data_IF_287339468821
#
_entry.id   IF_287339468821
#
_cell.length_a   1.000
_cell.length_b   1.000
_cell.length_c   1.000
_cell.angle_alpha   90.00
_cell.angle_beta   90.00
_cell.angle_gamma   90.00
#
_symmetry.space_group_name_H-M   'P 1'
#
loop_
_entity.id
_entity.type
_entity.pdbx_description
1 polymer ?
#
# COMPACT_ATOMS: atom_id res chain seq x y z
N UNK A 1 33.36 32.24 20.74
CA UNK A 1 32.85 31.47 21.61
C UNK A 1 31.22 30.82 22.14
N UNK A 2 30.68 31.91 23.19
CA UNK A 2 29.25 32.02 23.50
C UNK A 2 27.97 31.54 22.35
N UNK A 3 28.00 31.87 21.24
CA UNK A 3 27.47 32.04 20.28
C UNK A 3 27.05 30.49 19.00
N UNK A 4 28.69 30.16 18.94
CA UNK A 4 28.74 28.87 18.68
C UNK A 4 28.00 27.87 19.58
N UNK A 5 28.19 27.92 20.80
CA UNK A 5 27.91 26.85 21.91
C UNK A 5 26.13 27.38 21.61
N UNK A 6 25.52 28.18 21.16
CA UNK A 6 24.06 28.26 21.64
C UNK A 6 23.64 27.59 20.02
N UNK A 7 24.57 28.20 19.01
CA UNK A 7 23.86 27.56 17.64
C UNK A 7 24.41 26.25 17.46
N UNK A 8 25.36 25.40 18.31
CA UNK A 8 25.16 23.85 18.02
C UNK A 8 23.95 23.13 19.16
N UNK A 9 23.77 23.67 20.32
CA UNK A 9 22.62 23.68 20.74
C UNK A 9 21.28 23.48 19.94
N UNK A 10 20.91 24.73 19.10
CA UNK A 10 19.77 24.83 18.24
C UNK A 10 19.66 23.86 17.05
N UNK A 11 21.16 23.57 17.12
CA UNK A 11 21.14 22.16 15.70
C UNK A 11 20.87 20.84 16.40
N UNK A 12 21.26 20.41 17.28
CA UNK A 12 21.02 19.02 18.17
C UNK A 12 19.36 18.93 18.62
N UNK A 13 19.06 20.02 19.02
CA UNK A 13 17.69 20.41 19.26
C UNK A 13 16.39 19.98 18.17
N UNK A 14 16.96 20.72 16.51
CA UNK A 14 16.23 20.30 15.42
C UNK A 14 16.35 19.25 15.13
N UNK A 15 17.71 18.74 15.06
CA UNK A 15 18.17 17.13 14.68
C UNK A 15 17.14 15.98 15.44
N UNK A 16 17.32 16.09 17.08
CA UNK A 16 16.02 15.13 17.46
C UNK A 16 14.64 15.31 17.07
N UNK A 17 14.32 16.60 16.96
CA UNK A 17 12.64 17.19 16.08
C UNK A 17 12.57 16.04 15.06
N UNK A 18 13.49 16.33 14.46
CA UNK A 18 13.56 15.46 13.34
C UNK A 18 13.16 14.12 13.07
N UNK A 19 14.33 13.93 14.11
CA UNK A 19 14.01 12.29 14.53
C UNK A 19 12.86 12.06 14.83
N UNK A 20 12.20 12.63 15.74
CA UNK A 20 11.33 12.44 16.61
C UNK A 20 9.87 12.26 15.30
N UNK A 21 9.90 13.23 14.19
CA UNK A 21 8.74 13.30 13.31
C UNK A 21 9.03 12.82 12.59
N UNK A 22 10.31 11.67 12.03
CA UNK A 22 10.59 10.54 11.18
C UNK A 22 9.69 9.63 11.53
N UNK A 23 10.30 9.83 13.02
CA UNK A 23 9.75 8.01 13.79
C UNK A 23 7.94 8.13 14.14
N UNK A 24 7.48 9.35 13.90
CA UNK A 24 6.09 9.17 13.89
C UNK A 24 5.50 9.05 12.46
N UNK A 25 6.23 9.58 11.41
CA UNK A 25 5.36 9.29 10.21
C UNK A 25 5.62 7.82 10.00
N UNK A 26 6.92 7.52 10.13
CA UNK A 26 7.40 5.83 10.31
C UNK A 26 6.36 5.16 10.50
N UNK A 27 6.07 5.42 12.48
CA UNK A 27 4.81 4.44 12.69
C UNK A 27 3.87 4.67 11.64
N UNK A 28 3.34 5.60 11.43
CA UNK A 28 1.77 5.90 10.95
C UNK A 28 1.81 5.16 9.78
N UNK A 29 2.89 4.99 8.65
CA UNK A 29 3.06 4.85 7.61
C UNK A 29 3.40 2.93 7.90
N UNK A 30 3.54 2.49 8.48
CA UNK A 30 4.22 1.43 8.74
C UNK A 30 2.51 0.39 8.84
N UNK A 31 1.55 0.69 9.83
CA UNK A 31 -0.02 0.32 9.67
C UNK A 31 -0.33 0.52 8.67
N UNK A 32 -0.51 1.51 8.15
CA UNK A 32 -1.16 1.86 6.80
C UNK A 32 -0.56 0.82 5.67
N UNK A 33 0.82 0.48 5.76
CA UNK A 33 1.40 -0.54 4.96
C UNK A 33 0.88 -1.97 5.05
N UNK A 34 0.98 -2.38 6.41
CA UNK A 34 0.17 -3.94 6.89
C UNK A 34 -0.73 -3.55 6.70
N UNK A 35 -2.19 -3.07 6.88
CA UNK A 35 -3.48 -2.98 6.62
C UNK A 35 -3.29 -2.94 4.66
N UNK A 36 -2.69 -2.27 4.17
CA UNK A 36 -3.13 -2.48 2.47
C UNK A 36 -2.45 -3.71 2.09
N UNK A 37 -1.11 -4.58 2.72
CA UNK A 37 -1.26 -5.41 2.44
C UNK A 37 -1.43 -6.46 2.39
N UNK A 38 -2.32 -6.43 3.12
CA UNK A 38 -3.19 -7.58 4.03
C UNK A 38 -4.34 -7.25 2.95
N UNK A 39 -5.06 -6.33 2.85
CA UNK A 39 -6.20 -6.04 1.81
C UNK A 39 -5.55 -6.56 0.45
N UNK A 40 -4.33 -6.32 -0.32
CA UNK A 40 -4.11 -6.76 -1.42
C UNK A 40 -3.57 -8.44 -1.38
N UNK A 41 -3.24 -8.33 -0.89
CA UNK A 41 -3.05 -10.53 -0.25
C UNK A 41 -4.50 -10.60 -0.74
N UNK A 42 -5.69 -10.39 0.56
CA UNK A 42 -6.85 -10.72 0.51
C UNK A 42 -7.13 -10.94 -1.04
N UNK A 43 -7.12 -9.77 -1.65
CA UNK A 43 -7.86 -9.35 -3.25
C UNK A 43 -7.28 -10.56 -4.29
N UNK A 44 -5.65 -10.48 -3.92
CA UNK A 44 -5.47 -11.72 -5.11
C UNK A 44 -5.68 -12.91 -4.11
N UNK A 45 -5.47 -13.75 -3.36
CA UNK A 45 -6.37 -15.06 -2.81
C UNK A 45 -7.88 -15.29 -3.08
N UNK A 46 -8.71 -13.93 -3.02
CA UNK A 46 -10.21 -14.18 -3.72
C UNK A 46 -9.71 -14.01 -5.63
N UNK A 47 -9.50 -13.49 -6.07
CA UNK A 47 -9.11 -13.79 -7.43
C UNK A 47 -8.29 -14.69 -7.97
N UNK A 48 -7.74 -15.46 -7.49
CA UNK A 48 -6.69 -16.77 -7.77
C UNK A 48 -7.78 -17.50 -7.35
N UNK A 49 -8.79 -17.56 -6.51
CA UNK A 49 -9.76 -18.31 -6.56
C UNK A 49 -11.02 -18.79 -7.41
N UNK A 50 -11.43 -17.90 -7.55
CA UNK A 50 -12.30 -17.35 -8.46
C UNK A 50 -11.35 -17.19 -10.22
N UNK A 51 -10.67 -16.97 -10.36
CA UNK A 51 -10.02 -17.91 -11.62
C UNK A 51 -9.40 -19.25 -11.74
N UNK A 52 -9.05 -20.05 -10.64
CA UNK A 52 -9.15 -21.10 -10.29
C UNK A 52 -10.37 -22.17 -10.75
N UNK A 53 -11.47 -22.04 -10.35
CA UNK A 53 -12.83 -22.09 -10.87
C UNK A 53 -13.15 -21.96 -11.91
N UNK A 54 -12.62 -21.15 -12.71
CA UNK A 54 -13.04 -20.96 -14.13
C UNK A 54 -12.33 -21.68 -14.80
N UNK A 55 -10.75 -21.96 -14.41
CA UNK A 55 -10.09 -22.69 -15.32
C UNK A 55 -10.75 -24.01 -15.25
N UNK A 56 -11.13 -24.79 -13.88
CA UNK A 56 -11.60 -25.94 -13.60
C UNK A 56 -13.09 -26.45 -14.33
N UNK A 57 -13.89 -25.07 -14.31
CA UNK A 57 -14.79 -25.32 -15.38
C UNK A 57 -14.38 -25.96 -16.98
N UNK A 58 -13.69 -25.27 -17.26
CA UNK A 58 -13.05 -25.10 -18.59
C UNK A 58 -12.84 -26.67 -18.73
N UNK A 59 -11.50 -26.89 -18.27
CA UNK A 59 -11.19 -28.41 -18.12
C UNK A 59 -11.87 -29.41 -18.06
N UNK A 60 -12.74 -29.05 -17.02
CA UNK A 60 -14.22 -30.09 -16.71
C UNK A 60 -15.45 -30.27 -17.59
N UNK A 61 -15.81 -29.21 -18.47
CA UNK A 61 -16.78 -29.09 -18.85
C UNK A 61 -18.18 -28.77 -18.39
N UNK A 62 -18.26 -28.13 -17.32
CA UNK A 62 -19.31 -27.32 -16.23
C UNK A 62 -18.53 -27.07 -15.14
N UNK A 63 -19.63 -25.72 -14.95
CA UNK A 63 -19.81 -24.99 -13.55
C UNK A 63 -20.41 -25.46 -12.57
N UNK A 64 -20.17 -25.43 -11.42
CA UNK A 64 -20.29 -25.68 -10.26
C UNK A 64 -21.30 -24.65 -9.64
N UNK A 65 -22.22 -24.23 -9.31
CA UNK A 65 -22.71 -23.34 -8.71
C UNK A 65 -23.72 -23.90 -7.59
N UNK A 66 -23.03 -23.66 -6.10
CA UNK A 66 -23.54 -23.93 -5.41
C UNK A 66 -24.40 -22.74 -4.67
N UNK A 67 -25.71 -22.53 -4.34
CA UNK A 67 -25.91 -21.37 -3.74
C UNK A 67 -25.95 -21.63 -2.11
N UNK A 68 -24.90 -20.19 -1.61
CA UNK A 68 -25.17 -19.99 -0.44
C UNK A 68 -24.21 -20.94 0.57
N UNK A 69 -23.04 -20.87 0.41
CA UNK A 69 -22.19 -21.97 1.35
C UNK A 69 -22.38 -23.33 1.86
N UNK A 70 -23.82 -24.26 1.01
CA UNK A 70 -24.51 -25.27 1.54
C UNK A 70 -24.00 -26.06 0.68
N UNK A 71 -22.80 -26.77 0.87
CA UNK A 71 -22.21 -28.00 0.18
C UNK A 71 -23.36 -29.24 -0.23
N UNK A 72 -24.63 -29.23 0.10
CA UNK A 72 -25.62 -29.43 -0.39
C UNK A 72 -26.61 -29.69 -1.40
N UNK A 73 -26.40 -28.53 -2.06
CA UNK A 73 -27.51 -28.33 -3.24
C UNK A 73 -26.85 -27.60 -4.41
N UNK A 74 -25.22 -28.71 -4.53
CA UNK A 74 -24.60 -27.78 -5.67
C UNK A 74 -25.14 -28.57 -7.35
N UNK A 75 -25.75 -27.56 -8.20
CA UNK A 75 -25.99 -27.86 -9.14
C UNK A 75 -24.81 -27.55 -10.35
N UNK A 76 -24.76 -28.54 -11.14
CA UNK A 76 -23.78 -28.57 -12.43
C UNK A 76 -24.41 -27.83 -13.17
N UNK A 77 -23.76 -27.00 -13.98
CA UNK A 77 -24.60 -25.71 -15.12
C UNK A 77 -23.50 -26.06 -16.04
N UNK A 78 -24.13 -26.41 -17.66
CA UNK A 78 -23.39 -27.10 -18.88
C UNK A 78 -23.42 -25.99 -19.49
N UNK A 79 -22.08 -25.81 -20.73
CA UNK A 79 -22.15 -24.58 -21.41
C UNK A 79 -22.88 -24.25 -22.32
N UNK A 80 -24.01 -25.67 -22.48
CA UNK A 80 -25.73 -24.85 -23.52
C UNK A 80 -26.08 -24.15 -22.44
N UNK A 81 -26.05 -23.81 -21.07
CA UNK A 81 -27.35 -23.02 -20.21
C UNK A 81 -26.60 -21.56 -20.19
N UNK A 82 -27.56 -20.20 -20.08
CA UNK A 82 -27.16 -19.43 -20.34
C UNK A 82 -26.44 -19.46 -18.47
N UNK A 83 -26.94 -19.76 -17.69
CA UNK A 83 -26.51 -19.32 -16.37
C UNK A 83 -24.84 -19.58 -15.77
N UNK A 84 -24.54 -20.74 -17.08
CA UNK A 84 -23.26 -21.55 -17.01
C UNK A 84 -21.98 -20.21 -17.51
N UNK A 85 -22.60 -19.28 -18.25
CA UNK A 85 -21.82 -18.13 -18.88
C UNK A 85 -22.02 -16.98 -18.41
N UNK A 86 -23.20 -16.27 -17.31
CA UNK A 86 -23.21 -15.81 -16.32
C UNK A 86 -22.55 -15.81 -15.52
N UNK A 87 -22.51 -17.17 -14.82
CA UNK A 87 -21.82 -17.58 -13.84
C UNK A 87 -20.34 -17.43 -14.27
N UNK A 88 -20.08 -17.53 -15.35
CA UNK A 88 -18.52 -17.39 -15.77
C UNK A 88 -18.14 -15.93 -16.00
N UNK A 89 -18.86 -15.11 -16.62
CA UNK A 89 -18.70 -13.48 -16.50
C UNK A 89 -18.53 -13.20 -15.20
N UNK A 90 -19.68 -13.85 -14.20
CA UNK A 90 -19.73 -12.84 -13.14
C UNK A 90 -18.24 -13.49 -12.15
N UNK A 91 -17.58 -14.34 -12.36
CA UNK A 91 -16.32 -14.80 -11.66
C UNK A 91 -15.12 -14.42 -12.22
N UNK A 92 -15.17 -14.30 -13.63
CA UNK A 92 -14.21 -13.20 -14.56
C UNK A 92 -14.29 -11.91 -13.86
N UNK A 93 -15.45 -11.18 -14.07
CA UNK A 93 -15.75 -9.68 -13.64
C UNK A 93 -15.06 -9.66 -12.07
N UNK A 94 -15.48 -10.27 -11.06
CA UNK A 94 -14.90 -10.45 -10.02
C UNK A 94 -13.38 -10.21 -10.01
N UNK A 95 -12.62 -11.03 -10.51
CA UNK A 95 -11.37 -11.31 -10.59
C UNK A 95 -10.67 -10.19 -10.98
N UNK A 96 -11.07 -9.60 -12.12
CA UNK A 96 -10.78 -8.80 -12.76
C UNK A 96 -10.82 -6.99 -11.61
N UNK A 97 -12.07 -6.77 -11.08
CA UNK A 97 -12.08 -6.08 -10.11
C UNK A 97 -11.31 -6.25 -8.78
N UNK A 98 -10.88 -7.45 -8.75
CA UNK A 98 -10.05 -7.19 -7.18
C UNK A 98 -8.63 -6.87 -7.98
N UNK A 99 -7.73 -7.57 -9.33
CA UNK A 99 -7.41 -7.41 -9.65
C UNK A 99 -6.80 -5.28 -9.78
N UNK A 100 -7.73 -4.85 -10.57
CA UNK A 100 -7.71 -3.28 -10.73
C UNK A 100 -7.57 -2.71 -9.33
N UNK A 101 -8.37 -3.04 -8.38
CA UNK A 101 -8.38 -2.63 -6.92
C UNK A 101 -7.21 -2.59 -6.65
N UNK A 102 -6.42 -3.80 -6.61
CA UNK A 102 -5.37 -3.85 -6.07
C UNK A 102 -4.20 -3.21 -6.47
N UNK A 103 -3.90 -2.91 -7.87
CA UNK A 103 -3.21 -2.18 -9.03
C UNK A 103 -3.72 -0.43 -8.21
N UNK A 104 -4.74 0.05 -8.32
CA UNK A 104 -5.53 1.06 -7.89
C UNK A 104 -4.90 1.58 -6.52
N UNK A 105 -4.63 0.48 -5.85
CA UNK A 105 -4.07 0.55 -4.13
C UNK A 105 -2.40 0.85 -4.02
N UNK A 106 -1.96 0.22 -4.93
CA UNK A 106 -0.40 0.33 -5.48
C UNK A 106 -0.38 1.51 -6.00
N UNK A 107 -1.04 1.90 -6.72
CA UNK A 107 -0.52 3.14 -7.55
C UNK A 107 -1.07 4.21 -6.21
N UNK A 108 -1.77 4.41 -5.80
CA UNK A 108 -1.90 5.30 -4.49
C UNK A 108 -0.85 5.01 -3.60
N UNK A 109 -0.85 4.28 -3.05
CA UNK A 109 0.88 3.44 -2.21
C UNK A 109 1.98 4.76 -2.78
N UNK A 110 2.19 4.74 -4.40
CA UNK A 110 3.33 5.39 -4.85
C UNK A 110 3.73 6.93 -4.67
N UNK A 111 1.72 7.02 -4.90
CA UNK A 111 1.72 8.82 -4.75
C UNK A 111 1.82 9.08 -2.97
N UNK A 112 1.12 8.12 -2.23
CA UNK A 112 1.44 8.57 -0.24
C UNK A 112 2.77 8.72 -0.33
N UNK A 113 3.87 7.80 -0.96
CA UNK A 113 5.34 7.31 -0.32
C UNK A 113 6.09 8.49 -0.74
N UNK A 114 5.63 9.94 -1.79
CA UNK A 114 6.04 10.64 -2.05
C UNK A 114 6.69 11.80 -0.30
N UNK A 115 8.31 12.08 -0.33
CA UNK A 115 9.06 12.47 1.49
C UNK A 115 7.79 13.51 0.94
N UNK A 116 7.44 13.65 2.52
CA UNK A 116 6.43 14.43 2.94
C UNK A 116 7.29 16.31 2.79
N UNK A 117 6.56 16.80 2.38
CA UNK A 117 7.28 18.54 1.68
C UNK A 117 7.85 18.61 3.13
N UNK A 118 7.20 18.48 4.29
CA UNK A 118 7.42 18.97 5.65
C UNK A 118 8.86 18.78 6.39
N UNK A 119 9.40 17.36 5.37
CA UNK A 119 10.64 16.96 6.08
C UNK A 119 12.04 17.17 4.81
N UNK A 120 11.85 17.75 3.74
CA UNK A 120 12.38 18.66 3.27
C UNK A 120 12.69 20.08 3.26
N UNK A 121 11.52 20.90 3.70
CA UNK A 121 11.86 21.90 4.39
C UNK A 121 12.96 21.80 5.74
N UNK A 122 12.56 20.81 6.60
CA UNK A 122 13.41 20.69 7.77
C UNK A 122 15.02 20.36 7.76
N UNK A 123 15.34 19.75 6.44
CA UNK A 123 15.98 19.47 6.29
C UNK A 123 17.17 20.76 5.70
N UNK A 124 16.28 21.12 4.88
CA UNK A 124 16.76 22.23 4.05
C UNK A 124 17.35 23.78 5.51
N UNK A 125 16.56 24.09 6.53
CA UNK A 125 16.59 24.68 7.53
C UNK A 125 17.93 24.16 7.93
N UNK A 126 18.13 22.40 8.62
CA UNK A 126 19.42 22.38 9.14
C UNK A 126 20.15 22.33 8.16
N UNK A 127 20.85 22.52 7.18
CA UNK A 127 21.87 22.59 5.99
C UNK A 127 22.28 24.04 6.29
N UNK A 128 21.11 25.04 6.38
CA UNK A 128 21.89 26.32 6.82
C UNK A 128 22.32 26.48 7.97
N UNK A 129 21.53 26.70 8.44
CA UNK A 129 22.05 26.41 10.28
C UNK A 129 23.20 25.66 10.61
N UNK A 130 23.86 24.84 9.68
CA UNK A 130 25.60 24.04 9.84
C UNK A 130 26.00 25.00 8.83
N UNK A 131 25.74 25.73 7.67
CA UNK A 131 26.48 26.71 6.77
C UNK A 131 26.51 28.08 7.84
N UNK A 132 25.74 28.72 8.40
CA UNK A 132 26.07 29.59 9.07
C UNK A 132 26.98 29.05 10.47
N UNK A 133 27.35 27.80 10.82
CA UNK A 133 27.69 27.41 12.13
C UNK A 133 29.18 27.62 11.42
N UNK A 134 29.81 26.80 10.14
CA UNK A 134 30.91 26.64 9.02
C UNK A 134 31.39 28.12 8.81
N UNK A 135 30.86 29.00 8.30
CA UNK A 135 31.10 30.41 8.34
C UNK A 135 31.46 31.01 9.58
N UNK A 136 31.04 30.31 10.49
CA UNK A 136 31.52 31.07 12.00
C UNK A 136 32.48 30.81 12.65
N UNK A 137 32.85 29.91 12.47
CA UNK A 137 34.17 29.02 12.74
C UNK A 137 35.09 29.15 11.58
N UNK A 138 34.72 29.19 10.68
CA UNK A 138 35.97 29.49 9.85
C UNK A 138 36.28 31.15 9.63
N UNK A 139 35.91 31.27 10.80
CA UNK A 139 36.51 33.35 10.55
C UNK A 139 36.94 33.53 12.14
N UNK A 140 37.26 32.19 13.42
CA UNK A 140 37.95 32.32 14.29
C UNK A 140 39.11 31.83 13.94
#
# INVERSE_FOLDING_TARGET
MKRIEKLRRACEDQQRALDQATREIARGRAKRWYLLGAGLLFGVMVAGVFAYQVFQAIAQGYLLDCPRFSTLNCHRLLPGDVSYWVGMVVRIGVSVLFLSAAVAMAVFMRALTRPAPVLQMMRQRLQRLQADLEALEGRE
#
